data_IF_635546174575
#
_entry.id   IF_635546174575
#
_cell.length_a   1.000
_cell.length_b   1.000
_cell.length_c   1.000
_cell.angle_alpha   90.00
_cell.angle_beta   90.00
_cell.angle_gamma   90.00
#
_symmetry.space_group_name_H-M   'P 1'
#
loop_
_entity.id
_entity.type
_entity.pdbx_description
1 polymer ?
#
# COMPACT_ATOMS: atom_id res chain seq x y z
N UNK A 1 -5.30 32.94 36.76
CA UNK A 1 -5.78 31.92 35.90
C UNK A 1 -4.16 31.58 34.98
N UNK A 2 -3.27 30.50 35.87
CA UNK A 2 -2.34 29.81 35.28
C UNK A 2 -2.50 29.46 33.71
N UNK A 3 -1.78 29.55 32.98
CA UNK A 3 -1.95 29.16 31.76
C UNK A 3 -0.82 27.78 31.79
N UNK A 4 -1.02 26.44 31.66
CA UNK A 4 -0.59 25.60 31.93
C UNK A 4 0.36 25.50 30.85
N UNK A 5 1.83 25.38 30.96
CA UNK A 5 2.63 25.69 29.73
C UNK A 5 2.76 24.30 28.80
N UNK A 6 2.15 24.07 27.91
CA UNK A 6 2.38 22.86 27.34
C UNK A 6 3.53 22.78 26.56
N UNK A 7 4.40 21.63 26.98
CA UNK A 7 5.71 20.99 26.63
C UNK A 7 5.50 21.07 25.14
N UNK A 8 6.86 21.33 24.33
CA UNK A 8 7.17 20.39 22.92
C UNK A 8 6.91 19.26 23.14
N UNK A 9 7.23 18.34 24.45
CA UNK A 9 7.38 16.68 24.81
C UNK A 9 5.73 16.05 24.67
N UNK A 10 5.07 17.22 24.66
CA UNK A 10 3.60 16.41 25.39
C UNK A 10 2.91 16.57 23.87
N UNK A 11 3.10 18.00 23.16
CA UNK A 11 2.77 18.12 21.62
C UNK A 11 3.41 16.74 21.13
N UNK A 12 4.76 16.79 20.70
CA UNK A 12 5.22 15.34 20.06
C UNK A 12 4.50 14.27 20.57
N UNK A 13 4.30 13.64 21.15
CA UNK A 13 3.65 12.49 21.99
C UNK A 13 1.67 12.30 20.85
N UNK A 14 1.58 13.63 21.15
CA UNK A 14 -0.27 13.96 20.67
C UNK A 14 0.16 13.62 19.58
N UNK A 15 0.91 14.08 18.73
CA UNK A 15 1.54 14.25 17.21
C UNK A 15 1.47 12.78 17.00
N UNK A 16 2.44 12.13 17.57
CA UNK A 16 2.73 10.93 17.43
C UNK A 16 1.92 9.79 17.64
N UNK A 17 0.97 9.63 18.40
CA UNK A 17 -0.67 8.95 19.43
C UNK A 17 -1.30 9.07 17.78
N UNK A 18 -1.54 10.42 17.27
CA UNK A 18 -2.18 10.44 15.95
C UNK A 18 -1.83 9.67 14.84
N UNK A 19 -0.93 10.05 14.57
CA UNK A 19 -0.10 9.11 13.60
C UNK A 19 -0.09 8.09 13.90
N UNK A 20 0.21 6.90 14.82
CA UNK A 20 -0.64 5.90 15.15
C UNK A 20 -1.89 5.55 14.84
N UNK A 21 -2.72 6.03 15.10
CA UNK A 21 -4.38 6.12 15.01
C UNK A 21 -4.32 5.73 13.50
N UNK A 22 -3.94 6.77 12.51
CA UNK A 22 -3.54 6.88 11.17
C UNK A 22 -3.62 5.68 10.57
N UNK A 23 -1.84 4.98 10.81
CA UNK A 23 -1.47 3.85 10.54
C UNK A 23 -2.44 3.07 10.63
N UNK A 24 -3.13 2.63 11.60
CA UNK A 24 -4.11 1.69 11.83
C UNK A 24 -5.19 2.12 10.91
N UNK A 25 -5.96 3.30 11.30
CA UNK A 25 -7.00 3.18 9.65
C UNK A 25 -6.74 3.16 8.59
N UNK A 26 -5.62 3.41 7.96
CA UNK A 26 -5.16 2.85 6.52
C UNK A 26 -4.95 1.03 6.77
N UNK A 27 -4.31 0.93 7.85
CA UNK A 27 -4.93 -0.77 7.67
C UNK A 27 -6.16 -1.51 7.34
N UNK A 28 -7.14 -0.73 8.47
CA UNK A 28 -8.40 -1.05 8.31
C UNK A 28 -9.33 -0.52 7.16
N UNK A 29 -8.44 0.14 6.09
CA UNK A 29 -9.14 0.59 5.26
C UNK A 29 -8.98 -0.46 3.65
N UNK A 30 -7.48 -0.30 3.26
CA UNK A 30 -6.98 -1.77 3.12
C UNK A 30 -7.34 -2.77 2.98
N UNK A 31 -7.81 -3.59 4.31
CA UNK A 31 -8.63 -4.77 4.75
C UNK A 31 -10.15 -4.52 4.00
N UNK A 32 -10.83 -3.48 4.09
CA UNK A 32 -12.16 -3.04 3.60
C UNK A 32 -12.17 -3.33 2.01
N UNK A 33 -10.90 -2.16 1.41
CA UNK A 33 -10.81 -2.38 0.03
C UNK A 33 -10.56 -3.93 -0.54
N UNK A 34 -10.01 -4.70 0.05
CA UNK A 34 -9.37 -5.71 -0.37
C UNK A 34 -10.42 -6.92 -0.09
N UNK A 35 -11.26 -6.63 1.07
CA UNK A 35 -12.36 -7.64 0.35
C UNK A 35 -13.53 -7.48 0.52
N UNK A 36 -13.87 -6.06 0.47
CA UNK A 36 -15.13 -5.69 -0.53
C UNK A 36 -14.55 -5.49 -2.34
N UNK A 37 -13.42 -5.09 -2.53
CA UNK A 37 -12.96 -5.78 -4.13
C UNK A 37 -13.80 -7.40 -4.40
N UNK A 38 -14.33 -7.33 -5.47
CA UNK A 38 -14.89 -8.13 -5.84
C UNK A 38 -13.86 -9.52 -6.10
N UNK A 39 -14.14 -10.22 -5.22
CA UNK A 39 -12.95 -11.32 -5.46
C UNK A 39 -13.44 -12.13 -7.09
N UNK A 40 -12.46 -11.43 -7.86
CA UNK A 40 -12.66 -12.20 -9.64
C UNK A 40 -12.17 -12.86 -9.03
N UNK A 41 -12.79 -14.13 -10.03
CA UNK A 41 -12.38 -15.43 -9.74
C UNK A 41 -11.13 -15.75 -10.84
N UNK A 42 -10.10 -15.21 -11.22
CA UNK A 42 -9.30 -15.73 -11.94
C UNK A 42 -9.57 -16.76 -12.36
N UNK A 43 -8.96 -16.80 -13.41
CA UNK A 43 -9.34 -18.61 -13.92
C UNK A 43 -7.69 -18.65 -13.90
N UNK A 44 -8.05 -20.38 -14.00
CA UNK A 44 -5.79 -20.79 -13.76
C UNK A 44 -5.77 -20.39 -15.15
N UNK A 45 -5.67 -19.92 -16.15
CA UNK A 45 -4.95 -19.73 -17.04
C UNK A 45 -4.07 -18.40 -16.55
N UNK A 46 -5.25 -17.49 -16.35
CA UNK A 46 -4.85 -15.79 -15.58
C UNK A 46 -3.98 -16.13 -14.63
N UNK A 47 -4.19 -16.37 -13.50
CA UNK A 47 -3.13 -16.96 -12.68
C UNK A 47 -1.76 -17.32 -13.13
N UNK A 48 -1.94 -18.84 -13.87
CA UNK A 48 -0.92 -18.81 -14.59
C UNK A 48 0.29 -17.82 -15.43
N UNK A 49 -0.38 -17.29 -16.40
CA UNK A 49 0.19 -15.81 -17.13
C UNK A 49 0.47 -14.44 -15.91
N UNK A 50 -0.16 -14.56 -14.76
CA UNK A 50 0.57 -13.70 -13.64
C UNK A 50 1.74 -13.89 -13.22
N UNK A 51 1.89 -15.45 -12.65
CA UNK A 51 2.70 -15.97 -11.96
C UNK A 51 3.95 -16.02 -12.78
N UNK A 52 3.52 -16.12 -14.37
CA UNK A 52 5.06 -16.17 -15.17
C UNK A 52 5.13 -14.49 -15.58
N UNK A 53 4.30 -13.75 -16.33
CA UNK A 53 4.79 -12.55 -15.85
C UNK A 53 5.65 -11.93 -14.96
N UNK A 54 5.55 -12.39 -13.32
CA UNK A 54 6.17 -12.67 -12.12
C UNK A 54 7.86 -12.49 -12.57
N UNK A 55 7.66 -14.00 -12.87
CA UNK A 55 8.68 -14.40 -12.81
C UNK A 55 9.67 -14.29 -13.76
N UNK A 56 8.89 -13.51 -15.21
CA UNK A 56 9.88 -13.37 -16.32
C UNK A 56 10.83 -11.83 -15.52
N UNK A 57 9.77 -10.81 -15.05
CA UNK A 57 10.00 -9.79 -14.15
C UNK A 57 11.59 -10.21 -13.42
N UNK A 58 11.50 -11.17 -12.39
CA UNK A 58 12.25 -11.18 -11.46
C UNK A 58 13.82 -11.91 -12.37
N UNK A 59 13.87 -12.76 -13.31
CA UNK A 59 14.61 -13.10 -14.21
C UNK A 59 15.21 -12.02 -14.95
N UNK A 60 14.60 -10.64 -14.86
CA UNK A 60 15.29 -9.19 -15.54
C UNK A 60 15.18 -9.28 -17.04
N UNK A 61 14.25 -10.12 -17.61
CA UNK A 61 13.74 -10.04 -19.00
C UNK A 61 12.58 -9.19 -19.07
N UNK A 62 12.55 -7.85 -18.54
CA UNK A 62 11.61 -6.57 -18.41
C UNK A 62 12.03 -5.87 -19.67
N UNK A 63 11.47 -5.10 -20.37
CA UNK A 63 11.23 -4.18 -21.35
C UNK A 63 10.53 -3.03 -20.71
N UNK A 64 10.71 -1.49 -20.91
CA UNK A 64 9.92 0.08 -20.21
C UNK A 64 9.27 -0.32 -21.14
N UNK A 65 8.32 0.48 -20.37
CA UNK A 65 6.98 0.94 -21.79
C UNK A 65 7.48 2.03 -22.59
N UNK A 66 8.41 2.65 -22.89
CA UNK A 66 8.98 3.36 -23.76
C UNK A 66 9.90 2.28 -24.39
N UNK A 67 10.44 1.61 -24.37
CA UNK A 67 10.81 0.28 -25.35
C UNK A 67 10.02 -0.35 -26.30
N UNK A 68 8.78 -1.05 -25.69
CA UNK A 68 7.58 -1.04 -26.42
C UNK A 68 6.85 -0.37 -27.16
N UNK A 69 6.95 1.62 -26.38
CA UNK A 69 6.28 2.42 -27.26
C UNK A 69 7.22 2.58 -28.54
N UNK A 70 8.14 2.06 -29.16
CA UNK A 70 9.16 2.68 -29.97
C UNK A 70 9.55 1.30 -30.96
N UNK A 71 8.44 0.06 -31.03
CA UNK A 71 8.46 -0.85 -31.93
C UNK A 71 6.75 -1.01 -32.74
#
# INVERSE_FOLDING_TARGET
MESESVTLEEIYKEIKAINDRLDFLEDLIEEVIVKELPRVKLSEIEVEEIKKSISEMKSGKCSTLEEIRSV
#
